data_IF_152937415833
#
_entry.id   IF_152937415833
#
_cell.length_a   1.000
_cell.length_b   1.000
_cell.length_c   1.000
_cell.angle_alpha   90.00
_cell.angle_beta   90.00
_cell.angle_gamma   90.00
#
_symmetry.space_group_name_H-M   'P 1'
#
loop_
_entity.id
_entity.type
_entity.pdbx_description
1 polymer ?
#
# COMPACT_ATOMS: atom_id res chain seq x y z
N UNK A 1 13.67 4.73 8.67
CA UNK A 1 12.78 4.54 9.68
C UNK A 1 11.70 5.55 9.62
N UNK A 2 10.70 5.69 8.39
CA UNK A 2 9.28 6.96 8.92
C UNK A 2 8.75 6.31 10.27
N UNK A 3 8.52 6.78 11.13
CA UNK A 3 7.75 6.64 12.11
C UNK A 3 5.88 6.54 11.42
N UNK A 4 5.60 6.59 10.42
CA UNK A 4 4.42 6.64 9.77
C UNK A 4 3.23 6.03 10.80
N UNK A 5 2.25 6.41 10.74
CA UNK A 5 1.52 6.21 11.61
C UNK A 5 0.53 5.29 10.79
N UNK A 6 -0.30 4.50 11.09
CA UNK A 6 -1.43 3.65 9.99
C UNK A 6 -2.81 5.10 10.42
N UNK A 7 -2.52 5.50 11.14
CA UNK A 7 -3.69 6.67 11.03
C UNK A 7 -3.66 7.74 10.14
N UNK A 8 -2.67 8.03 9.63
CA UNK A 8 -2.98 8.92 8.39
C UNK A 8 -2.77 7.74 7.26
N UNK A 9 -2.37 6.94 6.74
CA UNK A 9 -2.73 6.39 5.81
C UNK A 9 -4.05 5.57 5.75
N UNK A 10 -5.09 5.95 6.74
CA UNK A 10 -6.62 5.27 6.67
C UNK A 10 -6.85 6.63 6.44
N UNK A 11 -6.53 7.55 7.01
CA UNK A 11 -6.95 9.22 6.90
C UNK A 11 -6.82 9.49 5.15
N UNK A 12 -5.48 8.82 4.33
CA UNK A 12 -5.49 9.01 2.73
C UNK A 12 -6.77 7.82 2.41
N UNK A 13 -6.80 7.37 2.57
CA UNK A 13 -7.36 5.97 2.04
C UNK A 13 -9.21 5.89 2.55
N UNK A 14 -9.59 7.18 3.25
CA UNK A 14 -11.07 6.91 4.06
C UNK A 14 -11.54 5.67 4.69
N UNK A 15 -10.98 4.79 4.60
CA UNK A 15 -11.77 3.62 5.21
C UNK A 15 -10.16 3.02 5.41
N UNK A 16 -10.25 2.31 6.61
CA UNK A 16 -9.60 1.07 6.95
C UNK A 16 -9.19 -0.17 6.14
N UNK A 17 -10.84 -0.43 5.31
CA UNK A 17 -10.63 -1.35 4.40
C UNK A 17 -10.41 -1.72 2.84
N UNK A 18 -10.69 -0.23 2.55
CA UNK A 18 -9.85 0.15 1.37
C UNK A 18 -8.13 0.43 1.27
N UNK A 19 -7.46 0.35 2.69
CA UNK A 19 -6.67 0.69 2.52
C UNK A 19 -6.03 -0.59 2.93
N UNK A 20 -6.36 -1.89 3.30
CA UNK A 20 -6.17 -3.14 3.53
C UNK A 20 -6.00 -3.82 2.03
N UNK A 21 -7.17 -3.25 1.21
CA UNK A 21 -6.92 -3.66 -0.64
C UNK A 21 -6.29 -3.38 -1.26
N UNK A 22 -5.62 -2.39 -1.04
CA UNK A 22 -4.37 -1.39 -1.47
C UNK A 22 -3.15 -1.93 -1.19
N UNK A 23 -3.01 -2.37 -0.22
CA UNK A 23 -1.85 -2.85 0.17
C UNK A 23 -1.67 -4.19 -0.10
N UNK A 24 -2.28 -4.79 0.40
CA UNK A 24 -2.38 -6.15 -0.55
C UNK A 24 -2.50 -6.28 -1.60
N UNK A 25 -3.05 -5.78 -2.63
CA UNK A 25 -3.21 -5.85 -4.08
C UNK A 25 -1.70 -5.39 -4.65
N UNK A 26 -0.78 -4.26 -3.86
CA UNK A 26 0.03 -3.43 -4.30
C UNK A 26 1.74 -5.00 -3.99
N UNK A 27 1.09 -5.48 -2.77
CA UNK A 27 2.04 -6.24 -2.00
C UNK A 27 2.09 -7.59 -3.48
N UNK A 28 1.17 -8.16 -3.65
CA UNK A 28 0.97 -8.93 -4.98
C UNK A 28 1.65 -8.83 -6.36
N UNK A 29 1.89 -7.30 -6.43
CA UNK A 29 2.47 -7.08 -7.72
C UNK A 29 3.77 -6.76 -7.19
N UNK A 30 4.53 -6.14 -6.10
CA UNK A 30 5.74 -6.34 -5.67
C UNK A 30 6.54 -7.82 -6.09
N UNK A 31 5.48 -8.68 -5.12
CA UNK A 31 6.01 -9.94 -5.74
C UNK A 31 6.24 -10.96 -6.74
N UNK A 32 5.04 -10.01 -7.86
CA UNK A 32 5.08 -10.55 -9.20
C UNK A 32 5.94 -9.90 -9.83
N UNK A 33 6.96 -8.74 -9.71
CA UNK A 33 7.63 -8.30 -10.16
C UNK A 33 9.04 -9.07 -10.14
N UNK A 34 9.00 -9.25 -8.95
CA UNK A 34 10.42 -9.88 -8.37
C UNK A 34 10.36 -11.73 -9.49
N UNK A 35 9.68 -11.98 -10.01
CA UNK A 35 9.27 -13.39 -10.30
C UNK A 35 9.57 -14.03 -9.43
N UNK A 36 9.04 -13.95 -8.30
CA UNK A 36 8.92 -14.98 -7.43
C UNK A 36 10.22 -15.39 -6.31
N UNK A 37 10.56 -14.38 -6.39
CA UNK A 37 12.35 -14.50 -5.42
C UNK A 37 11.72 -13.71 -4.23
N UNK A 38 10.37 -14.36 -3.71
CA UNK A 38 9.88 -13.70 -2.31
C UNK A 38 10.85 -14.30 -1.44
N UNK A 39 11.83 -14.94 -1.65
CA UNK A 39 12.84 -15.50 -0.24
C UNK A 39 14.04 -14.21 -0.37
N UNK A 40 14.32 -13.76 -1.55
CA UNK A 40 15.13 -12.57 -1.28
C UNK A 40 14.28 -11.21 -0.81
N UNK A 41 12.70 -10.99 -1.00
CA UNK A 41 11.99 -9.98 -1.08
C UNK A 41 11.37 -9.43 0.45
N UNK A 42 12.32 -9.77 1.79
CA UNK A 42 12.07 -10.02 3.00
C UNK A 42 10.52 -9.38 3.23
N UNK A 43 9.87 -8.11 2.19
CA UNK A 43 9.01 -7.14 3.10
C UNK A 43 7.74 -6.43 2.26
N UNK A 44 7.52 -7.50 1.40
CA UNK A 44 6.50 -6.98 0.22
C UNK A 44 5.18 -5.59 0.73
N UNK A 45 4.76 -6.00 1.89
CA UNK A 45 3.60 -5.48 2.36
C UNK A 45 4.23 -4.14 2.96
N UNK A 46 5.52 -4.03 3.69
CA UNK A 46 6.26 -2.74 3.67
C UNK A 46 6.40 -2.36 2.94
N UNK A 47 7.06 -2.62 1.95
CA UNK A 47 7.29 -1.67 1.08
C UNK A 47 6.10 -1.12 0.20
N UNK A 48 4.85 -2.19 -0.11
CA UNK A 48 3.62 -1.13 -0.30
C UNK A 48 3.35 -0.44 0.22
N UNK A 49 3.12 -0.12 1.70
CA UNK A 49 2.87 0.82 2.49
C UNK A 49 3.35 1.90 2.65
N UNK A 50 4.99 1.73 2.39
CA UNK A 50 5.53 2.88 2.21
C UNK A 50 5.68 3.54 0.92
N UNK A 51 5.55 3.16 -0.20
CA UNK A 51 5.09 3.36 -1.81
C UNK A 51 3.65 4.48 -1.47
N UNK A 52 2.63 3.68 -0.91
CA UNK A 52 1.36 4.15 -0.89
C UNK A 52 1.50 5.49 -0.14
N UNK A 53 2.26 5.55 1.05
CA UNK A 53 2.64 6.77 1.85
C UNK A 53 3.22 8.32 1.27
N UNK A 54 4.22 7.42 0.75
CA UNK A 54 5.24 8.42 0.28
C UNK A 54 4.40 8.93 -1.79
N UNK A 55 3.37 8.28 -1.86
CA UNK A 55 2.87 8.43 -2.89
C UNK A 55 3.13 8.32 -4.23
N UNK A 56 4.50 7.45 -4.11
CA UNK A 56 5.09 6.70 -5.55
C UNK A 56 3.68 5.90 -6.51
N UNK A 57 2.60 5.77 -5.08
CA UNK A 57 1.47 4.75 -6.27
C UNK A 57 0.29 5.57 -6.23
N UNK A 58 0.02 5.92 -7.61
CA UNK A 58 -1.73 6.42 -7.57
C UNK A 58 -2.88 5.31 -7.14
N UNK A 59 -3.44 5.69 -6.23
CA UNK A 59 -4.69 4.82 -5.91
C UNK A 59 -6.10 5.73 -5.90
N UNK A 60 -6.97 5.44 -6.77
CA UNK A 60 -8.26 5.79 -6.91
C UNK A 60 -9.30 5.52 -5.66
N UNK A 61 -9.17 6.45 -4.32
CA UNK A 61 -9.66 6.10 -3.22
C UNK A 61 -11.48 5.79 -3.44
N UNK A 62 -12.36 5.37 -2.46
CA UNK A 62 -13.59 5.44 -2.53
C UNK A 62 -13.93 6.65 -2.30
N UNK A 63 -13.45 7.69 -1.22
CA UNK A 63 -13.71 8.48 -0.79
C UNK A 63 -13.40 9.97 -1.65
N UNK A 64 -12.74 9.21 -2.59
CA UNK A 64 -12.59 10.89 -4.14
C UNK A 64 -14.04 10.19 -4.88
N UNK A 65 -14.48 9.34 -4.82
CA UNK A 65 -15.81 9.34 -5.33
C UNK A 65 -17.08 9.57 -4.51
N UNK A 66 -16.72 10.34 -3.42
CA UNK A 66 -18.08 10.58 -2.92
C UNK A 66 -18.76 12.23 -2.45
N UNK A 67 -17.32 13.07 -3.98
CA UNK A 67 -17.53 14.39 -3.51
C UNK A 67 -18.39 15.17 -4.82
#
# INVERSE_FOLDING_TARGET
MANTSLRDVIKKAGSKYDLVLAVAKRARQIVDEQQGDVLATEKPVTIAIEEILDGRVKYRWNSDLAG
#
